data_IF_677177643187
#
_entry.id   IF_677177643187
#
_cell.length_a   1.000
_cell.length_b   1.000
_cell.length_c   1.000
_cell.angle_alpha   90.00
_cell.angle_beta   90.00
_cell.angle_gamma   90.00
#
_symmetry.space_group_name_H-M   'P 1'
#
loop_
_entity.id
_entity.type
_entity.pdbx_description
1 polymer ?
#
# COMPACT_ATOMS: atom_id res chain seq x y z
N UNK A 1 -14.62 24.01 18.45
CA UNK A 1 -15.49 24.03 17.46
C UNK A 1 -15.81 25.37 17.23
N UNK A 2 -16.23 25.48 16.00
CA UNK A 2 -16.80 26.38 14.99
C UNK A 2 -17.74 26.21 13.87
N UNK A 3 -19.06 27.19 14.23
CA UNK A 3 -19.89 27.26 13.20
C UNK A 3 -20.09 28.34 12.57
N UNK A 4 -19.49 28.54 11.17
CA UNK A 4 -19.71 29.71 10.27
C UNK A 4 -20.89 28.97 9.26
N UNK A 5 -21.87 30.37 8.79
CA UNK A 5 -22.73 30.11 8.14
C UNK A 5 -23.34 28.73 7.79
N UNK A 6 -24.13 27.82 8.88
CA UNK A 6 -24.43 26.63 8.86
C UNK A 6 -23.22 25.57 8.31
N UNK A 7 -22.11 25.68 7.93
CA UNK A 7 -20.95 24.66 7.44
C UNK A 7 -20.19 24.03 8.77
N UNK A 8 -20.85 22.92 9.08
CA UNK A 8 -19.82 22.62 10.58
C UNK A 8 -18.19 22.31 10.17
N UNK A 9 -17.16 22.96 10.44
CA UNK A 9 -15.92 23.01 10.55
C UNK A 9 -15.36 22.24 11.85
N UNK A 10 -14.93 20.91 11.02
CA UNK A 10 -14.64 19.77 12.40
C UNK A 10 -13.33 20.62 12.58
N UNK A 11 -13.65 20.41 14.39
CA UNK A 11 -12.27 20.78 15.45
C UNK A 11 -10.59 20.55 14.60
N UNK A 12 -9.40 20.44 14.85
CA UNK A 12 -8.11 20.28 14.78
C UNK A 12 -8.38 18.93 15.40
N UNK A 13 -8.21 18.99 16.12
CA UNK A 13 -8.65 17.46 16.96
C UNK A 13 -9.51 16.08 16.59
N UNK A 14 -10.63 16.72 15.98
CA UNK A 14 -11.50 15.61 15.08
C UNK A 14 -11.46 15.21 13.79
N UNK A 15 -10.39 15.94 12.96
CA UNK A 15 -9.87 16.32 11.51
C UNK A 15 -8.44 14.85 12.04
N UNK A 16 -7.69 15.58 12.76
CA UNK A 16 -6.55 14.23 13.26
C UNK A 16 -6.68 13.01 13.56
N UNK A 17 -8.17 12.66 14.77
CA UNK A 17 -8.53 11.08 14.81
C UNK A 17 -9.22 10.88 13.37
N UNK A 18 -10.23 11.60 12.86
CA UNK A 18 -10.26 10.63 11.28
C UNK A 18 -9.27 10.46 10.82
N UNK A 19 -8.31 11.41 10.72
CA UNK A 19 -7.31 11.31 9.49
C UNK A 19 -6.31 9.70 10.29
N UNK A 20 -6.12 10.13 10.84
CA UNK A 20 -5.97 8.52 11.89
C UNK A 20 -6.38 6.99 11.82
N UNK A 21 -7.97 7.17 11.95
CA UNK A 21 -8.69 6.26 11.55
C UNK A 21 -8.96 5.88 10.57
N UNK A 22 -8.54 6.91 9.10
CA UNK A 22 -8.45 6.22 7.54
C UNK A 22 -7.02 5.84 7.32
N UNK A 23 -6.06 6.39 8.20
CA UNK A 23 -4.98 5.56 8.03
C UNK A 23 -4.85 3.76 8.93
N UNK A 24 -5.95 3.91 9.65
CA UNK A 24 -5.82 2.88 10.58
C UNK A 24 -6.26 1.54 9.67
N UNK A 25 -6.80 1.99 8.65
CA UNK A 25 -8.27 1.20 7.43
C UNK A 25 -6.90 0.61 6.87
N UNK A 26 -5.75 1.15 6.64
CA UNK A 26 -5.16 1.18 5.17
C UNK A 26 -3.98 0.52 5.97
N UNK A 27 -3.33 0.39 7.33
CA UNK A 27 -1.84 0.15 7.97
C UNK A 27 -2.77 0.38 9.69
N UNK A 28 -2.76 -1.10 9.89
CA UNK A 28 -3.61 -1.29 11.08
C UNK A 28 -2.40 -1.08 12.17
N UNK A 29 -1.41 -0.92 11.85
CA UNK A 29 -0.67 0.46 13.00
C UNK A 29 -0.09 1.44 12.89
N UNK A 30 -1.18 1.91 12.08
CA UNK A 30 -0.97 3.42 11.70
C UNK A 30 0.43 4.10 10.92
N UNK A 31 0.89 4.70 11.33
CA UNK A 31 1.74 6.03 10.75
C UNK A 31 3.36 5.23 10.63
N UNK A 32 3.89 4.69 11.59
CA UNK A 32 5.01 3.75 12.00
C UNK A 32 4.96 2.31 10.80
N UNK A 33 3.70 2.05 10.27
CA UNK A 33 3.71 0.69 9.72
C UNK A 33 3.31 1.50 8.50
N UNK A 34 3.07 2.54 7.61
CA UNK A 34 2.73 3.29 6.50
C UNK A 34 4.33 3.36 5.89
N UNK A 35 4.83 4.10 7.68
CA UNK A 35 6.56 4.71 6.95
C UNK A 35 7.39 3.23 6.97
N UNK A 36 7.25 2.04 7.51
CA UNK A 36 8.18 1.22 6.83
C UNK A 36 7.53 -0.04 5.74
N UNK A 37 5.88 0.58 5.04
CA UNK A 37 5.75 -0.51 3.96
C UNK A 37 6.33 0.61 2.82
N UNK A 38 6.53 2.13 2.96
CA UNK A 38 6.64 2.81 2.34
C UNK A 38 8.22 3.05 2.35
N UNK A 39 9.60 2.76 3.18
CA UNK A 39 10.71 2.72 3.39
C UNK A 39 10.74 1.53 2.55
N UNK A 40 10.51 -0.17 2.59
CA UNK A 40 10.54 -0.65 1.76
C UNK A 40 10.31 -0.87 0.23
N UNK A 41 8.55 -0.32 -0.13
CA UNK A 41 8.78 0.05 -1.34
C UNK A 41 9.86 0.77 -2.06
N UNK A 42 10.25 2.00 -1.72
CA UNK A 42 10.92 3.18 -2.23
C UNK A 42 12.23 2.12 -2.28
N UNK A 43 13.29 1.14 -1.74
CA UNK A 43 14.35 0.43 -1.80
C UNK A 43 14.02 -0.77 -3.00
N UNK A 44 13.09 -0.90 -2.77
CA UNK A 44 12.49 -1.66 -4.06
C UNK A 44 12.36 -0.77 -5.43
N UNK A 45 11.57 -0.15 -5.43
CA UNK A 45 11.38 0.57 -6.74
C UNK A 45 11.97 2.25 -6.31
N UNK A 46 12.95 1.94 -6.89
CA UNK A 46 14.20 3.36 -6.95
C UNK A 46 13.58 4.09 -7.90
N UNK A 47 13.44 5.67 -7.22
CA UNK A 47 13.18 6.83 -8.34
C UNK A 47 12.16 7.19 -8.34
N UNK A 48 10.90 6.63 -7.89
CA UNK A 48 9.55 6.43 -7.85
C UNK A 48 9.82 7.35 -6.16
N UNK A 49 8.28 8.59 -6.03
CA UNK A 49 8.37 8.98 -4.85
C UNK A 49 7.77 8.38 -3.75
N UNK A 50 8.25 8.16 -2.59
CA UNK A 50 7.64 7.53 -1.42
C UNK A 50 6.31 7.55 -1.30
N UNK A 51 5.66 8.85 -1.43
CA UNK A 51 4.09 8.97 -1.12
C UNK A 51 3.03 8.35 -2.27
N UNK A 52 3.82 8.22 -3.73
CA UNK A 52 3.28 8.22 -4.84
C UNK A 52 2.89 6.43 -4.77
N UNK A 53 4.24 5.63 -4.15
CA UNK A 53 4.15 4.11 -3.87
C UNK A 53 3.62 3.62 -2.93
N UNK A 54 3.03 4.61 -1.59
CA UNK A 54 1.94 4.51 -0.78
C UNK A 54 0.63 4.54 -1.01
N UNK A 55 0.17 6.00 -2.08
CA UNK A 55 -1.15 6.12 -2.76
C UNK A 55 -1.31 4.53 -3.55
N UNK A 56 -0.33 4.10 -4.49
CA UNK A 56 -0.76 3.28 -5.68
C UNK A 56 -0.71 1.76 -4.48
N UNK A 57 -0.58 1.65 -3.49
CA UNK A 57 -0.66 0.64 -2.39
C UNK A 57 -1.69 0.31 -2.27
N UNK A 58 -1.88 1.87 -1.27
CA UNK A 58 -3.66 1.63 -1.17
C UNK A 58 -4.64 1.87 -1.84
N UNK A 59 -4.63 2.28 -3.61
CA UNK A 59 -5.44 1.87 -4.34
C UNK A 59 -5.52 0.08 -4.64
N UNK A 60 -4.35 -0.44 -4.85
CA UNK A 60 -4.76 -1.92 -4.62
C UNK A 60 -5.27 -2.66 -3.78
N UNK A 61 -5.31 -2.05 -2.41
CA UNK A 61 -5.68 -2.98 -1.07
C UNK A 61 -7.55 -2.28 -1.29
N UNK A 62 -7.78 -1.38 -1.36
CA UNK A 62 -9.12 -0.60 -1.91
C UNK A 62 -9.98 -1.87 -3.11
N UNK A 63 -8.86 -2.08 -4.11
CA UNK A 63 -9.43 -2.95 -4.89
C UNK A 63 -9.39 -4.63 -4.53
N UNK A 64 -8.88 -4.73 -3.69
CA UNK A 64 -8.66 -6.35 -2.89
C UNK A 64 -10.02 -6.33 -2.35
N UNK A 65 -10.12 -5.20 -1.09
CA UNK A 65 -11.35 -5.43 -0.34
C UNK A 65 -13.01 -5.28 -0.93
N UNK A 66 -13.04 -4.56 -2.40
CA UNK A 66 -13.72 -4.10 -2.80
C UNK A 66 -15.04 -5.71 -3.39
N UNK A 67 -13.99 -6.66 -3.92
CA UNK A 67 -14.28 -7.47 -4.32
C UNK A 67 -14.37 -8.64 -3.77
N UNK A 68 -14.33 -8.94 -2.38
CA UNK A 68 -14.32 -10.04 -1.27
C UNK A 68 -13.59 -11.21 -2.32
N UNK A 69 -11.92 -10.72 -2.08
CA UNK A 69 -11.48 -11.91 -2.50
C UNK A 69 -10.51 -12.34 -3.67
N UNK A 70 -10.96 -11.23 -4.48
CA UNK A 70 -10.37 -11.04 -6.00
C UNK A 70 -8.57 -11.46 -5.46
N UNK A 71 -8.25 -11.77 -6.75
CA UNK A 71 -6.68 -12.35 -7.02
C UNK A 71 -6.04 -10.55 -7.59
N UNK A 72 -4.64 -10.79 -6.84
CA UNK A 72 -3.87 -9.04 -7.14
C UNK A 72 -3.64 -9.31 -8.44
N UNK A 73 -3.53 -9.33 -9.33
CA UNK A 73 -3.58 -9.41 -10.48
C UNK A 73 -4.81 -8.99 -11.42
N UNK A 74 -6.19 -9.41 -10.99
CA UNK A 74 -7.02 -8.98 -11.15
C UNK A 74 -7.43 -7.51 -10.66
N UNK A 75 -6.93 -7.30 -8.85
CA UNK A 75 -7.14 -5.61 -9.00
C UNK A 75 -6.17 -4.97 -9.08
N UNK A 76 -5.17 -5.01 -9.56
CA UNK A 76 -4.56 -4.47 -10.25
C UNK A 76 -4.89 -3.55 -11.60
N UNK A 77 -4.97 -4.68 -12.37
CA UNK A 77 -6.25 -4.87 -14.02
C UNK A 77 -6.86 -3.58 -13.96
N UNK A 78 -7.70 -3.88 -12.42
CA UNK A 78 -8.91 -2.95 -12.85
C UNK A 78 -8.53 -1.18 -12.25
N UNK A 79 -7.57 -0.85 -11.64
CA UNK A 79 -7.02 0.00 -11.79
C UNK A 79 -6.58 1.13 -12.90
N UNK A 80 -7.47 2.45 -13.51
CA UNK A 80 -7.46 2.51 -14.59
C UNK A 80 -6.01 3.28 -14.53
N UNK A 81 -5.11 3.05 -15.60
CA UNK A 81 -3.67 3.39 -16.08
C UNK A 81 -3.73 4.95 -15.72
N UNK A 82 -4.79 5.98 -15.66
CA UNK A 82 -4.58 7.59 -16.16
C UNK A 82 -4.41 8.00 -14.21
N UNK A 83 -4.41 6.87 -13.82
CA UNK A 83 -4.68 6.93 -12.40
C UNK A 83 -2.88 6.71 -11.27
N UNK A 84 -2.76 5.76 -12.32
CA UNK A 84 -0.95 5.49 -12.14
C UNK A 84 -0.26 6.20 -11.77
N UNK A 85 0.09 6.61 -10.87
CA UNK A 85 1.21 8.26 -11.19
C UNK A 85 2.84 7.78 -10.87
N UNK A 86 3.20 6.33 -11.08
CA UNK A 86 4.24 5.34 -10.89
C UNK A 86 4.54 4.79 -12.44
N UNK A 87 5.72 4.79 -12.28
CA UNK A 87 6.19 3.66 -13.68
C UNK A 87 6.02 1.87 -13.36
N UNK A 88 4.52 1.83 -13.36
CA UNK A 88 3.93 0.30 -12.85
C UNK A 88 4.40 -0.43 -14.12
N UNK A 89 5.13 -1.27 -13.97
CA UNK A 89 5.12 -2.76 -14.52
C UNK A 89 4.88 -4.10 -14.26
N UNK A 90 5.45 -5.21 -14.86
CA UNK A 90 5.22 -6.60 -14.05
C UNK A 90 6.02 -7.10 -12.80
N UNK A 91 6.90 -6.68 -12.84
CA UNK A 91 8.28 -6.98 -12.06
C UNK A 91 7.57 -5.70 -10.60
N UNK A 92 7.90 -4.85 -11.09
CA UNK A 92 7.29 -3.51 -9.88
C UNK A 92 5.54 -4.24 -9.22
N UNK A 93 4.88 -4.54 -10.42
CA UNK A 93 3.14 -5.33 -9.23
C UNK A 93 3.72 -6.75 -8.69
N UNK A 94 4.70 -7.23 -8.78
CA UNK A 94 5.13 -8.14 -7.87
C UNK A 94 5.78 -8.02 -6.48
N UNK A 95 7.01 -7.06 -7.15
CA UNK A 95 7.01 -6.47 -5.47
C UNK A 95 5.84 -5.99 -4.70
N UNK A 96 4.74 -4.81 -5.36
CA UNK A 96 3.95 -4.68 -4.45
C UNK A 96 2.83 -5.77 -3.69
N UNK A 97 2.81 -6.98 -4.77
CA UNK A 97 2.25 -8.27 -4.48
C UNK A 97 2.86 -8.88 -3.26
N UNK A 98 4.36 -9.13 -2.97
CA UNK A 98 5.26 -9.37 -2.19
C UNK A 98 5.14 -8.77 -0.84
N UNK A 99 5.07 -7.69 -1.03
CA UNK A 99 4.92 -6.63 0.47
C UNK A 99 3.19 -6.54 1.22
N UNK A 100 2.60 -6.81 0.36
CA UNK A 100 1.16 -6.98 0.48
C UNK A 100 0.83 -8.06 1.29
N UNK A 101 1.58 -9.80 0.51
CA UNK A 101 1.59 -10.88 1.41
C UNK A 101 2.30 -10.76 2.75
N UNK A 102 3.64 -10.12 2.66
CA UNK A 102 4.64 -10.01 3.83
C UNK A 102 3.74 -9.14 5.14
N UNK A 103 2.75 -7.92 4.52
CA UNK A 103 1.66 -6.97 5.40
C UNK A 103 0.78 -7.57 5.99
N UNK A 104 0.12 -8.13 5.15
CA UNK A 104 -0.86 -9.08 5.67
C UNK A 104 -0.29 -10.80 6.76
N UNK A 105 0.80 -10.99 6.56
CA UNK A 105 1.65 -11.96 7.70
C UNK A 105 2.02 -10.85 8.84
N UNK A 106 2.23 -9.45 8.99
CA UNK A 106 3.14 -8.85 9.93
C UNK A 106 2.31 -8.81 11.02
N UNK A 107 3.12 -8.80 12.41
CA UNK A 107 2.18 -8.28 13.68
C UNK A 107 2.63 -6.87 14.46
N UNK A 108 2.35 -6.67 15.62
CA UNK A 108 2.85 -5.32 15.72
C UNK A 108 4.08 -4.87 16.09
N UNK A 109 5.10 -5.88 15.85
CA UNK A 109 6.60 -5.60 15.93
C UNK A 109 6.89 -5.21 14.58
N UNK A 110 6.17 -4.81 13.60
CA UNK A 110 6.04 -4.64 12.11
C UNK A 110 7.88 -5.10 11.56
N UNK A 111 7.82 -6.19 11.76
CA UNK A 111 9.07 -7.32 11.39
C UNK A 111 8.61 -7.85 10.04
N UNK A 112 9.24 -6.64 8.92
CA UNK A 112 9.20 -6.98 8.08
C UNK A 112 10.57 -7.70 6.78
N UNK A 113 10.14 -8.74 5.98
CA UNK A 113 11.42 -9.21 5.27
C UNK A 113 12.35 -7.72 4.35
N UNK A 114 13.89 -7.77 4.56
CA UNK A 114 14.14 -6.97 4.00
C UNK A 114 13.99 -6.51 2.24
N UNK A 115 14.54 -6.08 1.61
CA UNK A 115 14.16 -5.80 0.15
C UNK A 115 15.12 -6.43 -0.42
N UNK A 116 15.92 -6.89 -0.17
CA UNK A 116 16.89 -8.41 -1.08
C UNK A 116 16.24 -9.99 -0.82
N UNK A 117 15.30 -9.61 0.49
CA UNK A 117 14.95 -11.38 0.39
C UNK A 117 13.45 -10.89 -0.39
N UNK A 118 12.81 -10.11 -1.02
CA UNK A 118 11.58 -10.04 -1.51
C UNK A 118 12.07 -10.30 -2.62
N UNK A 119 13.23 -9.15 -3.06
CA UNK A 119 13.69 -9.39 -4.71
C UNK A 119 14.07 -11.15 -4.88
N UNK A 120 14.60 -12.08 -4.04
CA UNK A 120 14.64 -12.92 -4.04
C UNK A 120 13.85 -14.15 -4.36
N UNK A 121 12.20 -13.67 -3.33
CA UNK A 121 11.21 -14.01 -3.74
C UNK A 121 10.81 -13.40 -5.27
N UNK A 122 10.76 -12.35 -5.43
CA UNK A 122 10.28 -12.58 -6.91
C UNK A 122 11.01 -12.94 -8.04
N UNK A 123 12.00 -13.18 -7.79
CA UNK A 123 12.70 -13.54 -9.18
C UNK A 123 12.60 -15.50 -8.63
N UNK A 124 12.21 -15.98 -7.89
CA UNK A 124 12.10 -17.35 -7.78
C UNK A 124 10.78 -17.95 -7.89
N UNK A 125 10.51 -16.77 -8.14
CA UNK A 125 8.31 -17.12 -8.35
C UNK A 125 8.35 -16.84 -10.17
N UNK A 126 9.28 -16.21 -10.47
CA UNK A 126 9.29 -15.91 -11.76
C UNK A 126 9.79 -17.38 -12.66
N UNK A 127 10.36 -17.65 -11.95
CA UNK A 127 11.73 -18.85 -13.00
C UNK A 127 10.37 -20.22 -12.50
N UNK A 128 9.71 -20.47 -11.58
CA UNK A 128 8.89 -21.35 -11.08
C UNK A 128 7.55 -21.91 -12.30
N UNK A 129 7.24 -20.54 -12.73
CA UNK A 129 6.19 -20.17 -13.85
C UNK A 129 7.03 -20.75 -14.86
N UNK A 130 7.82 -21.58 -15.29
CA UNK A 130 8.62 -22.07 -16.42
C UNK A 130 9.42 -23.36 -16.88
N UNK A 131 8.32 -23.90 -16.43
CA UNK A 131 8.41 -25.60 -16.09
C UNK A 131 7.54 -26.26 -16.85
#
# INVERSE_FOLDING_TARGET
>A
MVRILGVFIPGKEERRKRDEEVLRHYFVYGAKHRDKVGELLEELIPGEKREHLILYYMQIKDRLEMNGGQKFEEAVRQIKRKYIIISANDTVNRYYKAVMEADAAVQEDLCFPCADEIRKMVEQDGKDSTV
#
